data_IF_937336817732
#
_entry.id   IF_937336817732
#
_cell.length_a   1.000
_cell.length_b   1.000
_cell.length_c   1.000
_cell.angle_alpha   90.00
_cell.angle_beta   90.00
_cell.angle_gamma   90.00
#
_symmetry.space_group_name_H-M   'P 1'
#
loop_
_entity.id
_entity.type
_entity.pdbx_description
1 polymer ?
#
# COMPACT_ATOMS: atom_id res chain seq x y z
N UNK A 1 8.57 -5.44 36.52
CA UNK A 1 9.35 -6.82 36.84
C UNK A 1 9.58 -7.56 35.83
N UNK A 2 10.65 -8.86 35.66
CA UNK A 2 11.09 -8.94 34.07
C UNK A 2 9.80 -10.14 33.72
N UNK A 3 9.48 -9.62 32.61
CA UNK A 3 8.56 -10.30 32.29
C UNK A 3 9.11 -11.94 31.75
N UNK A 4 9.96 -12.14 31.64
CA UNK A 4 10.40 -13.64 31.02
C UNK A 4 10.93 -14.35 32.03
N UNK A 5 11.13 -13.87 33.20
CA UNK A 5 12.60 -15.29 34.25
C UNK A 5 11.72 -16.36 34.34
N UNK A 6 10.10 -17.04 34.09
CA UNK A 6 9.96 -17.86 34.42
C UNK A 6 9.81 -18.92 32.79
N UNK A 7 10.02 -17.82 32.02
CA UNK A 7 10.65 -18.61 30.76
C UNK A 7 11.79 -19.21 30.25
N UNK A 8 11.79 -20.61 30.30
CA UNK A 8 12.81 -21.32 29.80
C UNK A 8 13.88 -20.80 29.17
N UNK A 9 13.51 -20.30 27.58
CA UNK A 9 14.35 -19.93 26.74
C UNK A 9 15.31 -18.36 27.21
N UNK A 10 14.65 -18.15 27.90
CA UNK A 10 14.95 -16.62 28.23
C UNK A 10 15.67 -16.68 29.16
N UNK A 11 15.64 -17.76 30.13
CA UNK A 11 16.61 -17.72 31.58
C UNK A 11 18.03 -18.26 31.08
N UNK A 12 17.88 -19.21 29.80
CA UNK A 12 18.94 -19.51 29.32
C UNK A 12 19.47 -18.72 28.36
N UNK A 13 18.86 -18.00 27.35
CA UNK A 13 19.59 -16.58 26.95
C UNK A 13 20.59 -15.94 28.00
N UNK A 14 19.79 -15.71 28.89
CA UNK A 14 20.37 -14.84 30.15
C UNK A 14 21.78 -15.50 30.68
N UNK A 15 21.90 -16.71 30.78
CA UNK A 15 23.16 -17.51 31.38
C UNK A 15 23.76 -17.83 30.15
N UNK A 16 23.64 -17.52 28.30
CA UNK A 16 24.23 -17.39 27.58
C UNK A 16 25.38 -15.51 27.45
N UNK A 17 24.52 -14.88 27.52
CA UNK A 17 24.74 -13.64 27.19
C UNK A 17 25.62 -13.17 28.24
N UNK A 18 25.32 -13.79 29.68
CA UNK A 18 25.85 -13.44 30.96
C UNK A 18 27.09 -14.08 30.78
N UNK A 19 27.72 -15.09 30.18
CA UNK A 19 28.37 -16.00 30.32
C UNK A 19 29.89 -15.27 29.38
N UNK A 20 30.96 -15.61 29.70
CA UNK A 20 32.23 -14.74 29.11
C UNK A 20 32.43 -15.49 27.82
N UNK A 21 32.30 -17.18 27.78
CA UNK A 21 32.32 -18.16 26.98
C UNK A 21 31.07 -18.72 26.43
N UNK A 22 31.17 -19.29 25.33
CA UNK A 22 30.13 -19.88 24.79
C UNK A 22 29.97 -21.85 25.33
N UNK A 23 28.97 -21.92 25.95
CA UNK A 23 28.58 -23.04 26.11
C UNK A 23 27.61 -24.17 24.75
N UNK A 24 28.09 -24.56 24.47
CA UNK A 24 27.30 -25.41 23.62
C UNK A 24 26.22 -26.20 24.28
N UNK A 25 26.56 -26.82 25.48
CA UNK A 25 25.26 -27.45 26.12
C UNK A 25 24.00 -26.69 26.09
N UNK A 26 24.58 -25.38 27.08
CA UNK A 26 23.24 -24.28 26.88
C UNK A 26 22.99 -23.88 25.48
N UNK A 27 23.46 -24.06 24.78
CA UNK A 27 22.91 -23.83 22.71
C UNK A 27 22.02 -24.29 22.45
N UNK A 28 22.24 -26.06 22.68
CA UNK A 28 21.60 -26.83 22.83
C UNK A 28 19.94 -26.89 23.10
N UNK A 29 19.92 -26.62 24.39
CA UNK A 29 18.59 -26.41 24.74
C UNK A 29 17.40 -24.75 24.52
N UNK A 30 18.36 -24.33 23.94
CA UNK A 30 17.18 -23.21 22.41
C UNK A 30 16.70 -24.02 21.45
N UNK A 31 15.63 -23.83 21.62
CA UNK A 31 14.45 -24.08 20.37
C UNK A 31 13.84 -23.48 19.14
N UNK A 32 14.11 -23.76 18.24
CA UNK A 32 13.38 -23.17 16.76
C UNK A 32 13.30 -21.57 16.79
N UNK A 33 12.43 -20.64 16.54
CA UNK A 33 13.28 -19.27 16.41
C UNK A 33 14.14 -18.78 17.25
N UNK A 34 14.47 -18.92 18.45
CA UNK A 34 15.37 -18.75 19.98
C UNK A 34 17.04 -19.12 19.35
N UNK A 35 17.16 -20.65 18.57
CA UNK A 35 18.05 -21.17 18.31
C UNK A 35 18.90 -19.96 17.17
N UNK A 36 18.14 -19.85 16.59
CA UNK A 36 18.35 -19.39 15.04
C UNK A 36 18.79 -18.19 15.13
N UNK A 37 18.26 -16.78 15.65
CA UNK A 37 18.33 -15.43 16.07
C UNK A 37 19.34 -15.15 17.02
N UNK A 38 19.55 -16.42 18.63
CA UNK A 38 20.57 -16.45 18.75
C UNK A 38 22.03 -16.59 18.03
N UNK A 39 22.27 -17.75 17.10
CA UNK A 39 22.99 -17.91 16.44
C UNK A 39 23.59 -17.04 15.57
N UNK A 40 22.31 -15.94 14.95
CA UNK A 40 22.76 -14.84 13.92
C UNK A 40 23.10 -13.74 15.04
N UNK A 41 23.27 -13.61 16.27
CA UNK A 41 23.88 -12.70 17.01
C UNK A 41 23.03 -11.59 17.29
N UNK A 42 21.53 -12.10 17.43
CA UNK A 42 20.47 -11.01 17.83
C UNK A 42 19.87 -10.38 18.41
N UNK A 43 20.35 -11.19 19.85
CA UNK A 43 19.99 -10.93 21.28
C UNK A 43 20.98 -10.27 22.20
N UNK A 44 21.14 -9.25 22.77
CA UNK A 44 22.09 -8.67 23.32
C UNK A 44 21.06 -8.28 25.23
N UNK A 45 21.64 -7.98 26.05
CA UNK A 45 21.56 -7.23 27.16
C UNK A 45 21.88 -6.00 27.44
N UNK A 46 20.78 -5.09 27.90
CA UNK A 46 20.86 -3.54 28.30
C UNK A 46 20.14 -3.65 29.57
N UNK A 47 20.65 -2.75 30.82
CA UNK A 47 20.54 -2.85 32.07
C UNK A 47 19.79 -4.16 32.60
N UNK A 48 20.21 -5.49 32.30
CA UNK A 48 19.58 -6.42 32.33
C UNK A 48 18.13 -7.05 31.98
N UNK A 49 17.69 -6.05 30.75
CA UNK A 49 16.18 -6.58 29.55
C UNK A 49 16.97 -7.28 28.66
N UNK A 50 16.76 -7.95 28.04
CA UNK A 50 16.88 -8.85 26.40
C UNK A 50 16.16 -8.06 25.62
N UNK A 51 17.20 -7.58 24.76
CA UNK A 51 16.53 -7.21 23.32
C UNK A 51 16.80 -8.13 22.57
N UNK A 52 15.41 -7.98 21.26
CA UNK A 52 16.22 -8.51 19.85
C UNK A 52 16.20 -7.72 18.87
N UNK A 53 17.26 -7.66 17.96
CA UNK A 53 18.37 -6.51 17.13
C UNK A 53 17.13 -7.14 15.68
N UNK A 54 16.99 -6.21 15.28
CA UNK A 54 16.46 -6.81 14.06
C UNK A 54 17.52 -5.70 12.97
N UNK A 55 17.41 -5.65 11.68
CA UNK A 55 18.19 -4.86 10.56
C UNK A 55 18.32 -3.63 10.71
N UNK A 56 16.92 -2.96 11.56
CA UNK A 56 17.26 -1.39 11.41
C UNK A 56 17.00 -0.98 13.15
N UNK A 57 16.03 -2.50 13.96
CA UNK A 57 15.49 -1.65 14.89
C UNK A 57 16.20 -2.59 16.21
N UNK A 58 15.53 -2.37 17.18
CA UNK A 58 15.91 -3.37 18.20
C UNK A 58 14.96 -3.13 19.57
N UNK A 59 14.48 -4.44 20.06
CA UNK A 59 13.10 -4.23 20.58
C UNK A 59 13.31 -5.47 21.51
N UNK A 60 12.80 -4.83 23.51
CA UNK A 60 12.82 -5.69 24.04
C UNK A 60 12.25 -7.12 23.92
N UNK A 61 12.20 -7.72 24.39
CA UNK A 61 11.96 -9.42 24.43
C UNK A 61 10.70 -9.18 25.31
N UNK A 62 10.05 -9.74 24.92
CA UNK A 62 8.34 -9.71 25.71
C UNK A 62 7.69 -11.39 25.54
N UNK A 63 7.34 -11.93 26.41
CA UNK A 63 6.76 -13.51 26.47
C UNK A 63 5.67 -13.16 27.39
N UNK A 64 5.39 -12.83 28.46
CA UNK A 64 4.09 -12.21 29.35
C UNK A 64 3.23 -12.44 28.49
N UNK A 65 1.61 -12.99 28.23
CA UNK A 65 0.65 -13.02 27.43
C UNK A 65 -0.03 -11.57 27.72
N UNK A 66 -0.33 -11.59 29.00
CA UNK A 66 -1.01 -10.19 29.73
C UNK A 66 -0.43 -8.94 28.60
N UNK A 67 0.68 -9.00 28.74
CA UNK A 67 2.05 -7.69 28.15
C UNK A 67 1.52 -7.66 26.61
N UNK A 68 1.59 -9.11 26.36
CA UNK A 68 1.43 -8.67 24.73
C UNK A 68 0.27 -8.56 23.90
N UNK A 69 -0.76 -8.91 24.76
CA UNK A 69 -2.26 -8.38 24.51
C UNK A 69 -2.26 -7.06 24.78
N UNK A 70 -1.72 -6.31 25.91
CA UNK A 70 -1.82 -5.06 26.21
C UNK A 70 -1.29 -4.18 24.61
N UNK A 71 0.05 -4.70 24.22
CA UNK A 71 0.83 -4.18 23.00
C UNK A 71 -0.08 -4.19 22.24
N UNK A 72 -0.73 -5.34 21.32
CA UNK A 72 -1.18 -5.32 20.84
C UNK A 72 -2.82 -4.31 20.45
N UNK A 73 -2.78 -4.00 21.75
CA UNK A 73 -4.39 -3.53 22.22
C UNK A 73 -3.63 -1.64 22.09
N UNK A 74 -3.23 -1.47 22.03
CA UNK A 74 -2.43 -0.01 22.41
C UNK A 74 -1.95 0.55 21.05
N UNK A 75 -1.15 -0.40 20.56
CA UNK A 75 -0.67 0.26 18.95
C UNK A 75 -1.69 -0.18 18.03
N UNK A 76 -3.12 -0.79 18.21
CA UNK A 76 -4.07 -1.63 17.52
C UNK A 76 -5.19 -0.77 17.34
N UNK A 77 -5.91 -1.22 18.60
CA UNK A 77 -7.45 -0.38 19.31
C UNK A 77 -7.39 0.87 19.66
N UNK A 78 -5.88 1.75 19.82
CA UNK A 78 -6.14 3.21 20.66
C UNK A 78 -6.60 4.31 19.21
N UNK A 79 -7.57 4.86 19.88
CA UNK A 79 -8.04 5.75 18.97
C UNK A 79 -7.67 6.74 18.53
N UNK A 80 -5.93 7.01 19.15
CA UNK A 80 -5.37 8.06 18.15
C UNK A 80 -4.17 7.24 17.09
N UNK A 81 -4.07 5.85 17.10
CA UNK A 81 -3.71 4.66 16.19
C UNK A 81 -4.68 4.92 14.76
N UNK A 82 -5.60 5.25 15.07
CA UNK A 82 -6.45 5.15 14.00
C UNK A 82 -6.94 3.97 12.89
N UNK A 83 -7.16 2.71 13.76
CA UNK A 83 -6.75 1.34 13.14
C UNK A 83 -6.49 1.00 11.74
N UNK A 84 -5.19 1.56 12.28
CA UNK A 84 -4.20 2.31 10.51
C UNK A 84 -3.80 0.66 9.81
N UNK A 85 -3.63 0.38 8.65
CA UNK A 85 -2.94 -0.71 7.95
C UNK A 85 -2.00 -1.73 8.60
N UNK A 86 -2.44 -2.85 8.43
CA UNK A 86 -1.56 -3.98 8.94
C UNK A 86 0.05 -3.65 9.18
N UNK A 87 0.49 -3.72 7.86
CA UNK A 87 1.87 -2.62 7.74
C UNK A 87 2.42 -1.86 8.80
N UNK A 88 1.14 -1.14 8.82
CA UNK A 88 1.74 0.15 9.77
C UNK A 88 1.68 -0.63 11.27
N UNK A 89 0.62 -0.91 11.91
CA UNK A 89 0.46 -1.84 13.13
C UNK A 89 2.17 -2.70 13.25
N UNK A 90 2.20 -3.27 12.06
CA UNK A 90 3.69 -4.07 12.31
C UNK A 90 4.99 -2.82 12.58
N UNK A 91 5.30 -2.03 12.18
CA UNK A 91 5.85 -0.86 12.16
C UNK A 91 6.14 -0.39 13.44
N UNK A 92 5.32 -0.18 14.08
CA UNK A 92 5.23 0.13 15.29
C UNK A 92 5.95 -0.70 16.43
N UNK A 93 4.87 -1.93 16.60
CA UNK A 93 5.07 -3.03 17.09
C UNK A 93 6.66 -3.56 17.44
N UNK A 94 7.11 -3.62 16.11
CA UNK A 94 8.62 -3.47 15.64
C UNK A 94 9.78 -3.28 16.67
N UNK A 95 9.27 -1.82 16.67
CA UNK A 95 10.04 -0.76 17.21
C UNK A 95 9.69 -0.85 18.92
N UNK A 96 8.88 -1.73 19.43
CA UNK A 96 8.36 -1.05 20.86
C UNK A 96 8.34 -2.69 21.58
N UNK A 97 8.40 -3.72 20.88
CA UNK A 97 8.52 -5.21 21.57
C UNK A 97 8.70 -6.09 20.39
N UNK A 98 9.03 -7.49 21.24
CA UNK A 98 9.90 -8.94 20.30
C UNK A 98 8.88 -9.99 20.87
N UNK A 99 8.41 -10.47 20.03
CA UNK A 99 8.26 -12.10 21.21
C UNK A 99 8.30 -13.22 19.09
N UNK A 100 8.17 -14.31 20.13
CA UNK A 100 8.50 -15.59 18.78
C UNK A 100 6.98 -15.43 18.12
N UNK A 101 7.06 -15.23 16.59
CA UNK A 101 5.59 -15.17 15.88
C UNK A 101 5.17 -14.46 16.35
N UNK A 102 5.21 -13.08 16.51
CA UNK A 102 4.60 -11.56 17.03
C UNK A 102 4.41 -11.23 15.48
N UNK A 103 4.60 -10.98 14.43
CA UNK A 103 4.26 -10.61 13.30
C UNK A 103 2.81 -11.53 13.03
N UNK A 104 3.23 -12.41 13.12
CA UNK A 104 1.55 -13.59 12.80
C UNK A 104 0.86 -13.85 13.76
N UNK A 105 0.81 -13.78 15.41
CA UNK A 105 -0.24 -12.92 16.26
C UNK A 105 -0.22 -11.36 15.89
N UNK A 106 0.42 -10.56 15.71
CA UNK A 106 -0.27 -9.36 15.05
C UNK A 106 -1.26 -9.81 14.22
N UNK A 107 -1.45 -10.28 12.83
CA UNK A 107 -2.18 -10.22 11.97
C UNK A 107 -3.24 -11.04 12.65
N UNK A 108 -3.34 -12.23 13.26
CA UNK A 108 -4.36 -12.92 14.05
C UNK A 108 -5.26 -12.05 14.41
N UNK A 109 -4.49 -10.96 15.28
CA UNK A 109 -5.51 -9.84 16.31
C UNK A 109 -6.03 -9.13 15.25
N UNK A 110 -5.29 -8.45 14.67
CA UNK A 110 -6.30 -7.28 13.45
C UNK A 110 -7.24 -8.03 12.58
N UNK A 111 -7.19 -9.51 12.23
CA UNK A 111 -7.99 -10.31 11.68
C UNK A 111 -9.55 -10.57 12.27
N UNK A 112 -9.38 -10.67 13.76
CA UNK A 112 -10.14 -10.10 14.75
C UNK A 112 -11.24 -8.99 14.81
N UNK A 113 -10.87 -7.82 14.39
CA UNK A 113 -11.51 -6.26 14.71
C UNK A 113 -11.65 -6.00 13.39
N UNK A 114 -13.24 -6.40 14.12
CA UNK A 114 -14.46 -5.67 13.05
C UNK A 114 -14.58 -4.23 12.23
N UNK A 115 -13.95 -3.45 12.91
CA UNK A 115 -13.98 -1.77 12.62
C UNK A 115 -12.94 -2.24 11.19
N UNK A 116 -11.46 -2.46 11.47
CA UNK A 116 -11.02 -2.69 10.93
C UNK A 116 -11.06 -3.92 9.42
N UNK A 117 -11.65 -4.44 9.88
CA UNK A 117 -12.25 -5.43 8.30
C UNK A 117 -13.18 -4.47 7.64
N UNK A 118 -14.51 -4.01 8.25
CA UNK A 118 -15.30 -2.87 7.79
C UNK A 118 -14.75 -1.86 6.65
N UNK A 119 -13.68 -1.10 7.71
CA UNK A 119 -13.08 -0.08 6.96
C UNK A 119 -12.19 -0.39 5.31
N UNK A 120 -11.05 -1.45 5.86
CA UNK A 120 -10.07 -2.06 4.94
C UNK A 120 -10.86 -3.11 4.60
N UNK A 121 -12.12 -2.84 4.09
CA UNK A 121 -12.39 -4.04 3.02
C UNK A 121 -10.97 -4.36 1.96
N UNK A 122 -10.67 -5.27 1.55
CA UNK A 122 -9.65 -5.66 0.17
C UNK A 122 -10.42 -5.39 -0.76
N UNK A 123 -10.38 -4.58 -1.38
CA UNK A 123 -11.28 -3.93 -2.71
C UNK A 123 -10.50 -4.97 -3.29
N UNK A 124 -11.13 -6.11 -3.91
CA UNK A 124 -11.36 -6.95 -5.07
C UNK A 124 -10.13 -8.00 -4.71
N UNK A 125 -10.51 -8.78 -5.82
CA UNK A 125 -9.37 -9.77 -6.42
C UNK A 125 -8.11 -9.05 -7.17
N UNK A 126 -7.14 -9.44 -6.93
CA UNK A 126 -5.59 -8.87 -7.96
C UNK A 126 -6.29 -8.19 -9.31
N UNK A 127 -6.22 -6.99 -9.01
CA UNK A 127 -6.52 -6.26 -10.44
C UNK A 127 -5.97 -7.50 -11.59
N UNK A 128 -6.93 -7.20 -12.58
CA UNK A 128 -6.74 -8.07 -13.73
C UNK A 128 -5.48 -8.18 -14.30
N UNK A 129 -5.03 -8.35 -15.23
CA UNK A 129 -3.88 -7.89 -16.22
C UNK A 129 -4.47 -6.77 -17.21
N UNK A 130 -3.59 -5.52 -17.36
CA UNK A 130 -4.02 -4.58 -17.53
C UNK A 130 -4.64 -5.16 -19.46
N UNK A 131 -5.90 -5.14 -19.40
CA UNK A 131 -5.78 -5.16 -21.39
C UNK A 131 -5.28 -4.35 -22.00
N UNK A 132 -3.66 -5.08 -23.24
CA UNK A 132 -3.15 -4.64 -23.93
C UNK A 132 -3.91 -4.05 -25.10
N UNK A 133 -3.79 -2.62 -25.37
CA UNK A 133 -4.49 -1.72 -26.46
C UNK A 133 -3.24 -2.02 -27.50
N UNK A 134 -3.68 -2.70 -28.91
CA UNK A 134 -2.80 -2.58 -29.82
C UNK A 134 -2.22 -1.33 -30.19
N UNK A 135 -0.83 -1.72 -30.31
CA UNK A 135 -0.19 -0.02 -30.87
C UNK A 135 -0.47 -0.19 -32.30
N UNK A 136 -0.91 1.72 -32.48
CA UNK A 136 -1.54 2.06 -33.62
C UNK A 136 -0.12 1.87 -35.14
N UNK A 137 -0.55 1.67 -36.31
CA UNK A 137 0.90 1.63 -37.32
C UNK A 137 0.43 2.93 -38.23
N UNK A 138 -0.24 3.84 -37.87
CA UNK A 138 -0.26 4.92 -38.28
C UNK A 138 -0.91 6.15 -37.69
N UNK A 139 -0.44 7.46 -37.76
CA UNK A 139 -0.97 8.58 -37.12
C UNK A 139 -2.47 8.76 -37.62
N UNK A 140 -2.69 8.97 -35.87
CA UNK A 140 -4.25 9.47 -36.22
C UNK A 140 -5.33 7.89 -36.13
N UNK A 141 -4.60 7.07 -36.34
CA UNK A 141 -5.60 5.70 -36.78
C UNK A 141 -5.96 5.31 -34.87
N UNK A 142 -5.37 5.58 -34.13
CA UNK A 142 -5.93 5.42 -32.72
C UNK A 142 -5.67 6.56 -31.84
N UNK A 143 -7.17 7.23 -31.33
CA UNK A 143 -6.98 8.25 -30.88
C UNK A 143 -7.35 7.82 -29.35
N UNK A 144 -7.17 8.88 -28.41
CA UNK A 144 -7.83 8.80 -26.81
C UNK A 144 -8.10 9.91 -26.87
N UNK A 145 -9.54 9.67 -26.03
CA UNK A 145 -10.26 11.30 -26.12
C UNK A 145 -10.52 11.43 -24.48
N UNK A 146 -10.54 12.29 -23.82
CA UNK A 146 -11.28 12.87 -22.93
C UNK A 146 -11.88 14.53 -22.78
N UNK A 147 -12.25 14.66 -21.57
CA UNK A 147 -12.97 16.27 -20.88
C UNK A 147 -12.22 16.93 -19.92
N UNK A 148 -11.48 17.50 -19.92
CA UNK A 148 -10.99 18.02 -18.67
C UNK A 148 -11.87 19.84 -18.99
N UNK A 149 -12.73 18.94 -17.39
CA UNK A 149 -13.75 20.04 -17.03
C UNK A 149 -13.62 20.83 -15.73
N UNK A 150 -14.49 21.74 -15.04
CA UNK A 150 -14.40 22.46 -13.79
C UNK A 150 -13.14 23.44 -14.00
N UNK A 151 -12.75 24.36 -15.63
CA UNK A 151 -11.98 25.29 -15.46
C UNK A 151 -12.93 26.71 -15.39
N UNK A 152 -12.57 27.72 -14.70
CA UNK A 152 -12.71 28.71 -15.06
C UNK A 152 -12.87 29.37 -16.58
N UNK A 153 -14.76 29.82 -16.44
CA UNK A 153 -14.82 30.60 -18.03
C UNK A 153 -13.66 31.62 -18.14
N UNK A 154 -13.64 31.09 -19.23
CA UNK A 154 -12.06 32.07 -20.16
C UNK A 154 -12.57 32.64 -21.66
N UNK A 155 -12.06 33.63 -22.16
CA UNK A 155 -12.39 34.52 -23.38
C UNK A 155 -13.59 34.76 -23.36
N UNK A 156 -13.90 35.13 -24.93
CA UNK A 156 -15.20 36.26 -25.75
C UNK A 156 -16.22 34.73 -25.50
N UNK A 157 -16.13 33.66 -25.40
CA UNK A 157 -17.11 32.49 -25.21
C UNK A 157 -17.23 31.96 -24.52
N UNK A 158 -16.47 32.43 -22.67
CA UNK A 158 -16.81 32.13 -21.72
C UNK A 158 -16.54 30.23 -21.80
N UNK A 159 -15.84 29.31 -22.55
CA UNK A 159 -14.84 27.98 -22.70
C UNK A 159 -14.89 28.03 -20.76
N UNK A 160 -15.14 26.82 -20.40
CA UNK A 160 -15.04 26.31 -19.24
C UNK A 160 -14.84 25.01 -19.44
N UNK A 161 -14.57 24.00 -20.54
CA UNK A 161 -13.95 22.87 -20.27
C UNK A 161 -12.93 22.66 -21.85
N UNK A 162 -12.34 21.60 -21.68
CA UNK A 162 -11.46 21.34 -23.07
C UNK A 162 -11.88 19.84 -24.06
N UNK A 163 -11.96 19.04 -24.94
CA UNK A 163 -11.95 18.39 -25.62
C UNK A 163 -10.57 18.02 -26.01
N UNK A 164 -10.09 16.57 -25.28
CA UNK A 164 -8.46 17.12 -25.42
C UNK A 164 -8.43 15.40 -26.22
N UNK A 165 -7.88 15.13 -27.29
CA UNK A 165 -7.62 14.54 -27.97
C UNK A 165 -5.88 13.90 -28.10
N UNK A 166 -5.54 12.81 -28.32
CA UNK A 166 -4.02 12.22 -28.34
C UNK A 166 -4.22 10.74 -29.17
N UNK A 167 -3.52 11.55 -30.13
CA UNK A 167 -2.69 10.70 -31.23
C UNK A 167 -1.87 9.49 -30.69
N UNK A 168 -2.23 8.13 -30.61
CA UNK A 168 -1.46 7.30 -29.88
C UNK A 168 -0.35 7.18 -30.45
N UNK A 169 0.22 7.24 -32.11
CA UNK A 169 1.12 6.89 -32.52
C UNK A 169 1.92 8.21 -32.23
N UNK A 170 1.95 9.25 -32.72
CA UNK A 170 2.77 10.24 -32.54
C UNK A 170 2.92 11.60 -31.91
N UNK A 171 1.70 10.86 -30.26
CA UNK A 171 1.63 11.64 -29.52
C UNK A 171 1.53 13.16 -29.42
N UNK A 172 0.82 13.21 -30.69
CA UNK A 172 0.44 14.84 -30.59
C UNK A 172 -0.91 14.76 -30.47
N UNK A 173 -1.43 16.06 -29.48
CA UNK A 173 -2.47 16.74 -28.72
C UNK A 173 -3.26 17.79 -29.43
N UNK A 174 -4.19 17.66 -29.56
CA UNK A 174 -5.38 18.73 -30.02
C UNK A 174 -6.33 19.19 -28.54
N UNK A 175 -6.54 20.13 -28.13
CA UNK A 175 -7.45 20.79 -27.61
C UNK A 175 -8.54 21.78 -27.59
N UNK A 176 -9.75 21.36 -27.73
CA UNK A 176 -10.90 21.93 -28.40
C UNK A 176 -11.64 22.98 -27.05
N UNK A 177 -11.52 23.85 -26.82
CA UNK A 177 -12.57 24.63 -26.21
C UNK A 177 -14.05 23.93 -27.23
N UNK A 178 -14.64 23.74 -25.03
CA UNK A 178 -15.78 23.86 -25.10
C UNK A 178 -16.74 24.48 -24.04
N UNK A 179 -17.96 23.62 -24.09
CA UNK A 179 -18.57 23.88 -22.56
C UNK A 179 -19.17 22.37 -21.85
N UNK A 180 -18.57 22.91 -20.45
CA UNK A 180 -19.11 21.15 -20.22
C UNK A 180 -20.37 21.22 -19.98
N UNK A 181 -21.70 21.87 -20.33
CA UNK A 181 -22.96 21.51 -20.89
C UNK A 181 -23.20 21.44 -22.22
N UNK A 182 -21.87 21.56 -22.89
CA UNK A 182 -22.06 20.80 -24.47
C UNK A 182 -22.77 19.22 -24.64
N UNK A 183 -23.45 19.05 -25.86
CA UNK A 183 -24.77 18.28 -25.94
C UNK A 183 -23.47 17.45 -26.99
N UNK A 184 -24.34 15.50 -26.54
CA UNK A 184 -22.89 15.21 -27.56
C UNK A 184 -22.78 15.61 -28.99
N UNK A 185 -24.78 15.58 -29.73
CA UNK A 185 -24.66 16.28 -30.77
C UNK A 185 -23.22 17.67 -31.08
N UNK A 186 -23.62 18.24 -30.04
CA UNK A 186 -22.37 19.66 -30.08
C UNK A 186 -20.74 19.38 -30.21
N UNK A 187 -20.35 18.06 -29.17
CA UNK A 187 -19.63 17.15 -29.11
C UNK A 187 -19.20 17.25 -30.97
N UNK A 188 -20.12 15.91 -31.11
CA UNK A 188 -19.55 15.32 -32.57
C UNK A 188 -19.40 16.45 -33.93
N UNK A 189 -19.93 17.47 -33.68
CA UNK A 189 -19.99 18.82 -34.45
C UNK A 189 -18.37 19.51 -33.90
N UNK A 190 -18.13 19.61 -32.76
CA UNK A 190 -16.40 20.17 -32.48
C UNK A 190 -15.51 18.83 -32.80
N UNK A 191 -15.96 17.50 -32.79
CA UNK A 191 -14.67 16.94 -33.37
C UNK A 191 -14.85 16.63 -34.84
N UNK A 192 -16.06 16.70 -35.34
CA UNK A 192 -16.25 16.36 -36.82
C UNK A 192 -15.18 17.63 -37.82
N UNK A 193 -15.55 18.84 -37.87
CA UNK A 193 -15.07 20.20 -37.96
C UNK A 193 -13.66 20.39 -37.66
N UNK A 194 -13.20 19.86 -36.76
CA UNK A 194 -11.73 19.94 -36.17
C UNK A 194 -10.95 18.67 -36.78
N UNK A 195 -11.52 17.73 -36.41
CA UNK A 195 -10.28 16.10 -36.38
C UNK A 195 -10.33 15.66 -37.64
N UNK A 196 -12.01 14.94 -38.34
CA UNK A 196 -12.57 14.11 -39.31
C UNK A 196 -11.92 14.96 -40.73
N UNK A 197 -12.17 16.00 -40.47
CA UNK A 197 -11.70 17.48 -41.71
C UNK A 197 -9.72 17.42 -41.96
N UNK A 198 -9.10 17.40 -40.60
CA UNK A 198 -7.89 18.07 -40.91
C UNK A 198 -6.79 16.58 -40.86
N UNK A 199 -7.29 15.54 -40.10
CA UNK A 199 -6.46 14.89 -39.99
C UNK A 199 -7.16 13.28 -39.84
N UNK A 200 -8.46 13.14 -40.75
CA UNK A 200 -9.07 11.84 -41.25
C UNK A 200 -9.76 11.07 -40.20
N UNK A 201 -10.24 9.87 -40.83
CA UNK A 201 -11.05 9.27 -39.45
C UNK A 201 -10.27 8.50 -38.90
N UNK A 202 -10.22 8.62 -37.39
CA UNK A 202 -9.62 7.09 -36.69
C UNK A 202 -10.01 5.66 -36.92
N UNK A 203 -9.60 4.94 -36.35
CA UNK A 203 -9.97 3.47 -36.78
C UNK A 203 -10.92 3.31 -35.10
N UNK A 204 -10.02 3.85 -34.46
CA UNK A 204 -10.26 3.32 -32.74
C UNK A 204 -10.41 4.97 -32.06
N UNK A 205 -11.35 4.84 -31.21
CA UNK A 205 -11.69 6.09 -30.32
C UNK A 205 -11.54 5.39 -29.05
N UNK A 206 -10.47 5.51 -27.99
CA UNK A 206 -10.95 5.22 -26.65
C UNK A 206 -11.29 6.64 -25.76
N UNK A 207 -12.30 6.68 -25.24
CA UNK A 207 -12.53 7.38 -24.19
C UNK A 207 -13.45 6.64 -22.97
N UNK A 208 -13.46 7.48 -21.53
CA UNK A 208 -14.15 6.76 -20.90
C UNK A 208 -15.49 6.77 -21.18
N UNK A 209 -16.58 6.30 -19.93
CA UNK A 209 -17.73 6.55 -20.15
C UNK A 209 -18.75 7.41 -19.77
N UNK A 210 -18.37 8.70 -20.13
CA UNK A 210 -18.82 9.79 -20.23
C UNK A 210 -19.70 9.79 -21.07
N UNK A 211 -21.19 10.28 -20.54
CA UNK A 211 -22.27 10.06 -21.26
C UNK A 211 -22.48 10.39 -22.69
N UNK A 212 -21.73 11.70 -22.89
CA UNK A 212 -21.54 12.55 -24.30
C UNK A 212 -20.43 11.39 -25.14
N UNK A 213 -20.03 10.56 -25.10
CA UNK A 213 -19.41 9.32 -26.04
C UNK A 213 -20.50 8.22 -26.13
N UNK A 214 -21.38 7.85 -25.24
CA UNK A 214 -22.36 6.78 -25.50
C UNK A 214 -23.68 7.08 -25.80
N UNK A 215 -23.98 7.79 -25.88
CA UNK A 215 -25.37 8.55 -26.33
C UNK A 215 -25.82 8.61 -27.35
#
# INVERSE_FOLDING_TARGET
MKTYDKHKECGILLQLLQQKYRSPELESQLEGPWLRDYKDNKFYLIDDLLYQKEKHTSAPTVIDRDHISLILQEHHDCPYMGHMSEDRTKERVASTAWWPKWEQELSEYINTCERFQKENRKHGEKYGLLQHIEEPKAPWETINIDWVTGLVPGGRENFNAFLIMVDRFSKIMRFLSCHKEDTAMDTDLLFWNNIISTCGVPKIIISDRDPKFTS
#
